data_IF_451672012917
#
_entry.id   IF_451672012917
#
_cell.length_a   1.000
_cell.length_b   1.000
_cell.length_c   1.000
_cell.angle_alpha   90.00
_cell.angle_beta   90.00
_cell.angle_gamma   90.00
#
_symmetry.space_group_name_H-M   'P 1'
#
loop_
_entity.id
_entity.type
_entity.pdbx_description
1 polymer ?
#
# COMPACT_ATOMS: atom_id res chain seq x y z
N UNK A 1 3.98 2.62 9.60
CA UNK A 1 2.29 2.41 9.05
C UNK A 1 2.08 2.64 7.96
N UNK A 2 3.20 3.61 7.30
CA UNK A 2 2.60 4.33 6.03
C UNK A 2 2.24 3.05 4.90
N UNK A 3 2.55 1.95 4.29
CA UNK A 3 2.42 0.74 3.93
C UNK A 3 0.85 0.20 4.14
N UNK A 4 0.13 0.06 5.21
CA UNK A 4 -1.09 -0.94 6.16
C UNK A 4 -2.05 -0.25 4.83
N UNK A 5 -2.64 0.73 4.62
CA UNK A 5 -3.33 1.39 4.13
C UNK A 5 -3.24 0.54 2.69
N UNK A 6 -2.36 0.22 2.13
CA UNK A 6 -2.32 0.26 0.60
C UNK A 6 -2.53 -1.69 0.77
N UNK A 7 -1.34 -2.16 1.24
CA UNK A 7 -1.73 -3.50 1.53
C UNK A 7 -3.23 -3.51 2.20
N UNK A 8 -3.68 -3.52 3.09
CA UNK A 8 -5.33 -3.69 3.36
C UNK A 8 -6.05 -3.42 1.88
N UNK A 9 -5.73 -2.66 1.18
CA UNK A 9 -6.30 -2.61 -0.16
C UNK A 9 -5.97 -3.24 -1.16
N UNK A 10 -5.10 -3.68 -1.13
CA UNK A 10 -4.36 -4.97 -2.08
C UNK A 10 -5.05 -6.67 -1.67
N UNK A 11 -5.04 -6.83 -0.07
CA UNK A 11 -5.86 -7.92 0.17
C UNK A 11 -7.21 -8.03 -0.16
N UNK A 12 -7.97 -6.66 -0.41
CA UNK A 12 -9.33 -6.81 -0.30
C UNK A 12 -9.68 -6.85 -1.74
N UNK A 13 -9.20 -6.30 -2.76
CA UNK A 13 -9.21 -6.70 -3.97
C UNK A 13 -8.54 -8.10 -4.65
N UNK A 14 -7.66 -8.97 -3.98
CA UNK A 14 -7.48 -10.06 -3.87
C UNK A 14 -8.34 -11.22 -3.87
N UNK A 15 -9.14 -10.69 -2.48
CA UNK A 15 -10.30 -11.62 -1.69
C UNK A 15 -11.42 -11.49 -2.84
N UNK A 16 -11.66 -9.99 -3.30
CA UNK A 16 -12.66 -9.89 -4.58
C UNK A 16 -12.49 -10.86 -5.47
N UNK A 17 -11.52 -10.72 -6.04
CA UNK A 17 -11.22 -11.56 -6.94
C UNK A 17 -11.22 -13.07 -6.48
N UNK A 18 -10.71 -14.06 -5.61
CA UNK A 18 -11.00 -15.12 -5.02
C UNK A 18 -12.64 -15.28 -5.14
N UNK A 19 -13.46 -14.34 -4.57
CA UNK A 19 -14.76 -14.14 -4.47
C UNK A 19 -15.38 -14.38 -6.03
N UNK A 20 -14.61 -13.82 -6.67
CA UNK A 20 -15.41 -13.53 -8.64
C UNK A 20 -14.90 -15.09 -8.80
N UNK A 21 -13.78 -15.86 -8.62
CA UNK A 21 -13.47 -16.71 -8.65
C UNK A 21 -14.36 -17.68 -8.84
N UNK A 22 -14.91 -18.04 -7.68
CA UNK A 22 -15.93 -19.15 -7.38
C UNK A 22 -17.36 -18.59 -7.60
N UNK A 23 -17.52 -17.18 -8.18
CA UNK A 23 -19.22 -16.91 -8.56
C UNK A 23 -19.37 -17.52 -10.37
N UNK A 24 -17.74 -16.88 -10.66
CA UNK A 24 -18.04 -17.62 -11.91
C UNK A 24 -16.99 -18.17 -13.12
N UNK A 25 -16.69 -19.82 -12.56
CA UNK A 25 -15.39 -19.96 -12.98
C UNK A 25 -15.24 -20.05 -14.86
N UNK A 26 -15.63 -19.68 -15.24
CA UNK A 26 -15.67 -19.81 -16.54
C UNK A 26 -15.22 -17.95 -17.12
N UNK A 27 -15.31 -17.32 -16.09
CA UNK A 27 -14.13 -15.78 -16.76
C UNK A 27 -13.36 -16.19 -16.75
N UNK A 28 -12.21 -15.62 -18.03
CA UNK A 28 -10.83 -15.46 -18.18
C UNK A 28 -10.32 -14.71 -16.54
N UNK A 29 -10.40 -14.65 -15.51
CA UNK A 29 -10.43 -13.90 -14.41
C UNK A 29 -8.56 -13.32 -14.27
N UNK A 30 -7.92 -13.78 -15.41
CA UNK A 30 -6.40 -13.29 -15.73
C UNK A 30 -6.54 -12.33 -16.86
N UNK A 31 -6.94 -12.71 -17.67
CA UNK A 31 -7.55 -11.54 -18.78
C UNK A 31 -8.25 -10.62 -18.26
N UNK A 32 -8.89 -10.23 -17.71
CA UNK A 32 -9.91 -9.16 -16.98
C UNK A 32 -9.07 -8.23 -15.26
N UNK A 33 -8.74 -9.69 -14.91
CA UNK A 33 -8.42 -9.08 -13.40
C UNK A 33 -6.86 -8.56 -13.15
N UNK A 34 -5.79 -8.97 -14.06
CA UNK A 34 -4.72 -8.33 -14.46
C UNK A 34 -4.56 -6.93 -14.51
N UNK A 35 -5.51 -6.58 -15.57
CA UNK A 35 -5.59 -5.29 -15.97
C UNK A 35 -6.71 -4.45 -14.95
N UNK A 36 -7.62 -4.76 -14.52
CA UNK A 36 -7.77 -4.29 -13.45
C UNK A 36 -7.72 -3.90 -12.03
N UNK A 37 -6.60 -5.13 -11.49
CA UNK A 37 -5.56 -4.79 -10.36
C UNK A 37 -4.52 -4.14 -10.75
N UNK A 38 -3.69 -3.95 -12.03
CA UNK A 38 -3.16 -2.73 -12.76
C UNK A 38 -3.52 -1.45 -12.22
N UNK A 39 -4.94 -0.96 -12.81
CA UNK A 39 -5.53 -0.10 -12.67
C UNK A 39 -6.01 0.74 -10.94
N UNK A 40 -6.33 -0.65 -10.34
CA UNK A 40 -6.27 -0.52 -8.82
C UNK A 40 -5.27 -0.05 -8.13
N UNK A 41 -4.35 -0.63 -8.46
CA UNK A 41 -2.72 -0.50 -7.87
C UNK A 41 -2.28 0.88 -8.22
N UNK A 42 -2.75 1.19 -9.62
CA UNK A 42 -1.70 2.52 -9.52
C UNK A 42 -2.83 3.62 -9.18
N UNK A 43 -3.95 3.81 -9.12
CA UNK A 43 -4.95 4.75 -8.13
C UNK A 43 -4.71 4.27 -6.57
N UNK A 44 -4.06 3.09 -5.89
CA UNK A 44 -3.76 2.81 -5.03
C UNK A 44 -2.46 3.76 -4.60
N UNK A 45 -1.42 3.40 -5.58
CA UNK A 45 -0.52 4.18 -5.03
C UNK A 45 -0.10 5.58 -5.34
N UNK A 46 -1.37 6.26 -6.83
CA UNK A 46 -1.81 7.75 -6.79
C UNK A 46 -1.79 8.60 -5.20
N UNK A 47 -2.78 7.74 -4.31
CA UNK A 47 -3.56 7.44 -3.46
C UNK A 47 -2.38 7.73 -2.19
N UNK A 48 -1.68 6.65 -2.33
CA UNK A 48 -0.63 6.66 -0.99
C UNK A 48 0.86 7.46 -1.26
N UNK A 49 0.42 8.03 -2.40
CA UNK A 49 1.90 9.50 -2.66
C UNK A 49 1.65 10.98 -1.65
N UNK A 50 0.08 10.79 -1.97
CA UNK A 50 -0.18 11.89 -1.69
C UNK A 50 0.22 12.12 -0.08
N UNK A 51 0.00 10.76 0.81
CA UNK A 51 0.50 11.25 2.26
C UNK A 51 1.85 11.00 2.50
N UNK A 52 2.60 10.47 1.27
CA UNK A 52 4.28 10.15 1.55
C UNK A 52 4.99 11.35 2.13
N UNK A 53 5.00 12.57 1.21
CA UNK A 53 5.72 12.99 2.49
C UNK A 53 5.44 13.47 4.13
N UNK A 54 3.78 13.61 4.38
CA UNK A 54 4.14 13.46 5.53
C UNK A 54 4.23 13.08 6.47
N UNK A 55 4.69 11.67 6.20
CA UNK A 55 4.94 10.43 7.05
C UNK A 55 6.16 10.50 6.69
N UNK A 56 6.70 10.89 5.84
CA UNK A 56 8.57 11.08 5.65
C UNK A 56 9.21 12.07 6.86
N UNK A 57 7.99 13.36 6.44
CA UNK A 57 8.83 14.11 7.63
C UNK A 57 8.60 13.74 8.88
N UNK A 58 7.59 12.57 9.68
CA UNK A 58 7.48 12.25 11.04
C UNK A 58 8.78 11.29 11.17
N UNK A 59 9.12 10.38 10.23
CA UNK A 59 10.28 9.90 10.51
C UNK A 59 11.53 10.23 10.20
N UNK A 60 11.99 10.91 9.61
CA UNK A 60 12.93 11.60 9.98
C UNK A 60 13.53 12.81 11.02
N UNK A 61 12.12 13.26 11.35
CA UNK A 61 12.07 13.96 12.52
C UNK A 61 12.46 12.93 13.79
N UNK A 62 11.71 11.56 14.10
CA UNK A 62 12.53 10.74 15.48
C UNK A 62 13.61 10.30 14.67
N UNK A 63 14.24 9.99 13.82
CA UNK A 63 15.57 9.66 13.38
C UNK A 63 16.75 10.96 13.77
N UNK A 64 15.80 12.04 13.39
CA UNK A 64 16.80 13.04 14.01
C UNK A 64 17.31 13.47 15.31
N UNK A 65 16.05 13.11 16.24
CA UNK A 65 15.85 13.41 17.72
C UNK A 65 16.95 12.26 17.94
N UNK A 66 16.57 10.72 17.47
CA UNK A 66 17.57 10.17 17.86
C UNK A 66 19.11 10.11 17.55
N UNK A 67 19.07 10.59 16.79
CA UNK A 67 20.68 10.69 16.34
C UNK A 67 21.49 11.65 17.83
N UNK A 68 20.26 13.05 17.23
CA UNK A 68 21.09 14.04 18.74
C UNK A 68 21.09 13.47 20.30
N UNK A 69 20.29 12.26 20.90
CA UNK A 69 20.01 11.49 22.23
C UNK A 69 21.45 10.88 21.82
N UNK A 70 21.65 10.49 20.72
CA UNK A 70 22.82 9.60 21.12
C UNK A 70 24.06 10.19 20.99
N UNK A 71 24.30 11.43 20.66
CA UNK A 71 25.40 12.74 20.81
C UNK A 71 25.63 12.86 21.95
N UNK A 72 24.45 13.48 22.43
CA UNK A 72 24.30 13.79 23.76
C UNK A 72 24.21 12.87 25.25
N UNK A 73 24.47 11.43 24.85
CA UNK A 73 24.56 10.03 25.67
C UNK A 73 26.12 10.29 25.60
N UNK A 74 26.91 10.93 25.00
CA UNK A 74 28.27 10.63 25.38
C UNK A 74 28.87 12.17 26.04
#
# INVERSE_FOLDING_TARGET
>A
LLALPAITALLVVNLAFGAMTRAAPQLNIFSIGFPLTLVLGLVILWIGTADLLSQYQVLAGEALQFLRELVRAK
#
